data_IF_529933557113
#
_entry.id   IF_529933557113
#
_cell.length_a   1.000
_cell.length_b   1.000
_cell.length_c   1.000
_cell.angle_alpha   90.00
_cell.angle_beta   90.00
_cell.angle_gamma   90.00
#
_symmetry.space_group_name_H-M   'P 1'
#
loop_
_entity.id
_entity.type
_entity.pdbx_description
1 polymer ?
#
# COMPACT_ATOMS: atom_id res chain seq x y z
N UNK A 1 17.63 -2.96 12.90
CA UNK A 1 17.68 -3.15 11.23
C UNK A 1 16.72 -4.33 10.75
N UNK A 2 15.75 -4.10 9.94
CA UNK A 2 14.11 -5.02 9.44
C UNK A 2 14.52 -5.16 8.12
N UNK A 3 15.29 -6.32 8.19
CA UNK A 3 15.38 -7.02 6.95
C UNK A 3 13.71 -7.59 6.00
N UNK A 4 13.57 -6.81 4.78
CA UNK A 4 12.28 -7.34 4.31
C UNK A 4 12.27 -8.96 3.26
N UNK A 5 11.35 -9.57 3.91
CA UNK A 5 11.41 -11.16 3.30
C UNK A 5 11.23 -11.26 2.20
N UNK A 6 11.39 -10.78 0.91
CA UNK A 6 10.69 -10.83 -0.55
C UNK A 6 10.19 -11.89 -1.04
N UNK A 7 8.93 -12.68 -1.03
CA UNK A 7 8.17 -13.71 -1.00
C UNK A 7 8.41 -14.29 -2.40
N UNK A 8 9.08 -15.36 -2.56
CA UNK A 8 9.37 -16.12 -4.25
C UNK A 8 8.73 -17.06 -4.04
N UNK A 9 8.58 -17.69 -5.24
CA UNK A 9 7.87 -19.62 -5.45
C UNK A 9 8.84 -20.43 -4.45
N UNK A 10 10.23 -20.33 -4.19
CA UNK A 10 10.90 -20.63 -3.31
C UNK A 10 10.58 -20.72 -1.66
N UNK A 11 10.16 -19.73 -1.55
CA UNK A 11 10.03 -19.20 0.07
C UNK A 11 8.94 -19.11 0.41
N UNK A 12 7.67 -19.23 -0.13
CA UNK A 12 6.09 -19.40 -0.31
C UNK A 12 5.91 -20.42 0.72
N UNK A 13 6.25 -21.79 0.24
CA UNK A 13 5.94 -22.77 1.18
C UNK A 13 6.59 -22.91 2.97
N UNK A 14 7.58 -21.95 2.75
CA UNK A 14 8.20 -22.06 4.24
C UNK A 14 7.40 -20.98 4.56
N UNK A 15 7.07 -20.16 4.20
CA UNK A 15 6.01 -19.35 4.98
C UNK A 15 5.25 -19.47 4.92
N UNK A 16 4.09 -20.20 4.40
CA UNK A 16 2.99 -20.74 5.01
C UNK A 16 3.56 -22.02 6.69
N UNK A 17 4.30 -22.18 6.31
CA UNK A 17 4.33 -23.28 7.31
C UNK A 17 4.40 -22.51 8.65
N UNK A 18 5.47 -21.44 8.48
CA UNK A 18 5.80 -20.55 9.69
C UNK A 18 4.41 -19.98 10.26
N UNK A 19 3.10 -19.52 9.45
CA UNK A 19 2.13 -18.69 9.40
C UNK A 19 0.98 -20.11 10.42
N UNK A 20 1.28 -21.30 9.55
CA UNK A 20 0.36 -22.63 10.65
C UNK A 20 1.23 -23.30 11.72
N UNK A 21 2.60 -22.99 12.16
CA UNK A 21 3.02 -23.09 13.00
C UNK A 21 3.35 -22.17 14.01
N UNK A 22 2.94 -20.51 13.54
CA UNK A 22 2.46 -19.83 14.54
C UNK A 22 1.05 -19.79 14.80
N UNK A 23 -0.31 -20.34 14.72
CA UNK A 23 -1.50 -20.74 14.69
C UNK A 23 -1.96 -19.42 13.79
N UNK A 24 -1.31 -18.46 12.85
CA UNK A 24 -2.01 -17.59 12.29
C UNK A 24 -2.99 -17.52 11.62
N UNK A 25 -3.87 -17.08 11.51
CA UNK A 25 -5.49 -16.85 10.62
C UNK A 25 -5.58 -16.00 9.83
N UNK A 26 -5.59 -16.34 8.44
CA UNK A 26 -5.95 -15.21 7.52
C UNK A 26 -7.12 -14.64 8.23
N UNK A 27 -7.12 -13.67 8.45
CA UNK A 27 -8.51 -12.21 8.41
C UNK A 27 -9.29 -11.82 7.47
N UNK A 28 -8.41 -11.06 5.98
CA UNK A 28 -8.91 -10.63 5.09
C UNK A 28 -7.87 -10.70 4.26
N UNK A 29 -8.09 -10.43 3.14
CA UNK A 29 -7.98 -10.98 1.91
C UNK A 29 -7.86 -10.11 1.00
N UNK A 30 -6.86 -9.20 0.45
CA UNK A 30 -6.80 -7.92 -0.39
C UNK A 30 -6.39 -7.88 -1.76
N UNK A 31 -7.11 -7.98 -2.77
CA UNK A 31 -6.03 -8.05 -4.03
C UNK A 31 -6.41 -6.74 -5.09
N UNK A 32 -5.25 -6.65 -5.65
CA UNK A 32 -5.71 -5.29 -6.14
C UNK A 32 -4.58 -5.08 -7.26
N UNK A 33 -4.26 -4.18 -8.41
CA UNK A 33 -3.30 -3.96 -8.84
C UNK A 33 -3.03 -2.31 -8.47
N UNK A 34 -1.30 -2.42 -8.69
CA UNK A 34 -0.82 -0.98 -7.79
C UNK A 34 -0.21 -0.42 -9.37
N UNK A 35 0.26 0.93 -9.03
CA UNK A 35 0.84 1.61 -10.15
C UNK A 35 1.47 2.62 -9.07
N UNK A 36 3.15 2.10 -9.45
CA UNK A 36 3.64 2.94 -8.62
C UNK A 36 4.70 4.03 -9.50
N UNK A 37 4.73 5.26 -9.01
CA UNK A 37 5.46 6.62 -9.36
C UNK A 37 6.59 7.19 -8.11
N UNK A 38 7.54 7.51 -8.70
CA UNK A 38 8.59 8.01 -7.29
C UNK A 38 8.89 9.61 -7.91
N UNK A 39 8.89 10.63 -7.26
CA UNK A 39 9.14 11.31 -7.16
C UNK A 39 10.17 12.12 -6.03
N UNK A 40 11.27 12.39 -6.40
CA UNK A 40 12.65 12.50 -5.26
C UNK A 40 12.20 11.31 -4.46
N UNK A 41 12.19 11.36 -2.90
CA UNK A 41 12.26 10.59 -1.74
C UNK A 41 10.69 10.34 -2.12
N UNK A 42 9.72 10.77 -2.49
CA UNK A 42 8.28 10.51 -2.15
C UNK A 42 7.57 9.22 -3.19
N UNK A 43 7.29 8.72 -2.90
CA UNK A 43 6.47 7.32 -3.34
C UNK A 43 4.99 7.44 -3.74
N UNK A 44 4.47 7.43 -5.01
CA UNK A 44 2.78 7.55 -4.85
C UNK A 44 2.25 6.28 -5.53
N UNK A 45 1.45 5.57 -4.95
CA UNK A 45 1.10 3.88 -5.14
C UNK A 45 -0.52 4.25 -5.67
N UNK A 46 -0.73 4.13 -6.69
CA UNK A 46 -2.27 4.12 -7.47
C UNK A 46 -2.83 2.53 -7.00
N UNK A 47 -3.36 2.32 -6.22
CA UNK A 47 -4.20 0.89 -6.06
C UNK A 47 -5.84 0.42 -6.50
N UNK A 48 -5.86 0.07 -7.35
CA UNK A 48 -6.61 -0.63 -7.81
C UNK A 48 -7.36 -2.02 -7.00
N UNK A 49 -8.25 -1.86 -6.21
CA UNK A 49 -8.72 -3.55 -5.24
C UNK A 49 -9.47 -3.72 -6.21
N UNK A 50 -9.81 -4.89 -6.46
CA UNK A 50 -10.64 -5.78 -6.78
C UNK A 50 -11.30 -6.87 -5.75
N UNK A 51 -10.65 -6.47 -4.54
CA UNK A 51 -11.61 -7.27 -3.62
C UNK A 51 -10.66 -6.58 -1.73
N UNK A 52 -11.42 -5.55 -1.13
CA UNK A 52 -12.71 -5.24 -1.66
C UNK A 52 -12.69 -4.02 -2.58
N UNK A 53 -13.52 -3.80 -3.62
CA UNK A 53 -13.77 -3.14 -4.77
C UNK A 53 -13.29 -1.85 -4.33
N UNK A 54 -12.35 -0.77 -4.27
CA UNK A 54 -11.97 0.18 -4.27
C UNK A 54 -10.92 1.64 -4.81
N UNK A 55 -10.47 1.96 -4.75
CA UNK A 55 -9.38 2.93 -4.92
C UNK A 55 -8.86 4.28 -3.99
N UNK A 56 -7.44 3.52 -4.59
CA UNK A 56 -6.63 4.40 -3.39
C UNK A 56 -5.92 4.70 -3.83
N UNK A 57 -5.16 6.02 -3.40
CA UNK A 57 -3.73 6.44 -3.45
C UNK A 57 -2.93 6.49 -1.92
N UNK A 58 -1.77 5.94 -1.64
CA UNK A 58 -0.94 6.15 -0.81
C UNK A 58 0.13 6.90 -1.38
N UNK A 59 0.75 7.83 -0.17
CA UNK A 59 1.98 8.62 -0.36
C UNK A 59 2.69 8.73 0.79
N UNK A 60 3.91 7.62 0.23
CA UNK A 60 5.10 7.26 1.12
C UNK A 60 6.27 7.91 0.83
N UNK A 61 6.68 8.52 1.85
CA UNK A 61 8.20 9.17 2.38
C UNK A 61 7.96 9.44 3.61
N UNK A 62 9.09 10.73 4.09
CA UNK A 62 9.38 11.08 5.64
C UNK A 62 8.12 12.33 5.51
N UNK A 63 8.07 12.35 7.26
CA UNK A 63 6.72 13.10 7.40
C UNK A 63 6.91 14.08 6.70
N UNK A 64 7.85 14.95 7.02
CA UNK A 64 8.10 16.64 5.71
C UNK A 64 8.07 16.79 5.21
N UNK A 65 8.34 15.98 3.91
CA UNK A 65 8.16 15.32 2.23
C UNK A 65 6.20 15.18 2.33
N UNK A 66 5.68 14.42 3.09
CA UNK A 66 4.22 13.36 2.87
C UNK A 66 3.82 14.83 3.09
N UNK A 67 3.79 15.54 4.19
CA UNK A 67 2.74 16.23 4.84
C UNK A 67 2.68 17.90 4.13
N UNK A 68 4.23 18.13 3.13
CA UNK A 68 4.03 19.15 2.20
C UNK A 68 3.35 18.67 1.10
N UNK A 69 3.90 17.54 0.56
CA UNK A 69 2.25 17.08 -0.78
C UNK A 69 1.12 16.89 -0.26
N UNK A 70 1.04 16.67 1.03
CA UNK A 70 -0.72 16.90 1.39
C UNK A 70 -1.25 17.92 1.71
N UNK A 71 -0.44 19.17 1.75
CA UNK A 71 -1.28 20.24 1.97
C UNK A 71 -1.40 21.04 0.77
N UNK A 72 -0.12 20.66 -0.36
CA UNK A 72 -0.75 20.84 -2.15
C UNK A 72 -2.01 20.09 -2.43
N UNK A 73 -1.73 18.76 -2.29
CA UNK A 73 -2.77 18.11 -2.85
C UNK A 73 -4.50 18.25 -2.04
N UNK A 74 -4.51 18.76 -1.24
CA UNK A 74 -5.63 18.90 -0.09
C UNK A 74 -6.76 20.13 -0.85
N UNK A 75 -6.36 20.75 -0.84
CA UNK A 75 -7.60 21.85 -1.80
C UNK A 75 -7.80 21.17 -3.28
N UNK A 76 -7.38 20.11 -3.67
CA UNK A 76 -7.60 19.47 -4.76
C UNK A 76 -8.55 18.46 -4.73
N UNK A 77 -7.97 17.67 -3.31
CA UNK A 77 -8.56 16.10 -3.07
C UNK A 77 -10.39 16.80 -2.29
N UNK A 78 -10.23 17.60 -1.84
CA UNK A 78 -11.54 18.48 -1.19
C UNK A 78 -12.29 19.09 -2.47
N UNK A 79 -11.57 19.52 -3.15
CA UNK A 79 -12.58 19.73 -4.11
C UNK A 79 -13.35 18.51 -4.90
N UNK A 80 -12.51 17.81 -5.26
CA UNK A 80 -13.11 16.44 -5.75
C UNK A 80 -13.87 15.52 -5.23
N UNK A 81 -13.71 15.04 -3.96
CA UNK A 81 -14.68 14.98 -3.36
C UNK A 81 -15.77 15.09 -2.80
N UNK A 82 -16.59 16.13 -3.09
CA UNK A 82 -18.10 16.96 -3.63
C UNK A 82 -18.71 16.64 -4.45
N UNK A 83 -18.13 15.16 -5.15
CA UNK A 83 -18.45 14.52 -6.70
C UNK A 83 -18.96 13.79 -6.67
N UNK A 84 -19.24 13.00 -5.36
CA UNK A 84 -19.85 11.36 -5.53
C UNK A 84 -21.60 11.69 -4.50
#
# INVERSE_FOLDING_TARGET
ETDILNLNNENKEFVKTLIEFLNLKVDKELIRTRYTYQKENVKFEIDDYTNPKMKILAIEGNSEEVNKINQELMPMITKLKIKE
#
